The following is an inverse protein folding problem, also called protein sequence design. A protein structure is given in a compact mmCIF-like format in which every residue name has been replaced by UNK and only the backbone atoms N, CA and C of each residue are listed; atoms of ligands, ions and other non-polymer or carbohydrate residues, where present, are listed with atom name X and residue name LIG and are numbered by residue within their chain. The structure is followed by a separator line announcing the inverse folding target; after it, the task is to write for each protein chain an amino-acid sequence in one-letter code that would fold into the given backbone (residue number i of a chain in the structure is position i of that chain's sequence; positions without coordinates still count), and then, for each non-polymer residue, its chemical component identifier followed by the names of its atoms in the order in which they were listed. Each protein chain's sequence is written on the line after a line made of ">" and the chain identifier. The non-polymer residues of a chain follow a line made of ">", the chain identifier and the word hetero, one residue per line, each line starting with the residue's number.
data_IF_600375382045
#
_entry.id   IF_600375382045
#
_cell.length_a   1.000
_cell.length_b   1.000
_cell.length_c   1.000
_cell.angle_alpha   90.00
_cell.angle_beta   90.00
_cell.angle_gamma   90.00
#
_symmetry.space_group_name_H-M   'P 1'
#
loop_
_entity.id
_entity.type
_entity.pdbx_description
1 polymer ?
#
# COMPACT_ATOMS: atom_id res chain seq x y z
N UNK A 1 2.37 9.58 -16.61
CA UNK A 1 0.90 9.07 -16.40
C UNK A 1 1.10 7.92 -16.42
N UNK A 2 1.13 7.21 -15.34
CA UNK A 2 1.61 5.72 -14.69
C UNK A 2 0.58 4.77 -15.28
N UNK A 3 0.98 3.97 -15.53
CA UNK A 3 0.27 2.59 -16.90
C UNK A 3 -0.51 1.93 -15.91
N UNK A 4 -0.38 1.67 -14.71
CA UNK A 4 -1.25 1.41 -13.81
C UNK A 4 -2.76 1.57 -13.79
N UNK A 5 -3.23 2.85 -13.98
CA UNK A 5 -4.68 3.48 -14.26
C UNK A 5 -5.20 3.23 -15.54
N UNK A 6 -4.87 3.07 -16.87
CA UNK A 6 -5.38 2.82 -17.87
C UNK A 6 -5.95 1.95 -18.22
N UNK A 7 -6.80 0.62 -17.78
CA UNK A 7 -7.84 0.00 -18.04
C UNK A 7 -8.62 -1.33 -16.50
N UNK A 8 -9.11 0.03 -15.41
CA UNK A 8 -10.18 -0.27 -14.77
C UNK A 8 -9.96 0.79 -13.82
N UNK A 9 -10.94 1.51 -14.05
CA UNK A 9 -11.64 3.46 -12.90
C UNK A 9 -12.35 2.72 -12.13
N UNK A 10 -12.68 1.46 -11.75
CA UNK A 10 -13.06 0.94 -10.35
C UNK A 10 -12.46 0.63 -9.62
N UNK A 11 -12.51 0.69 -8.18
CA UNK A 11 -12.04 -0.10 -6.93
C UNK A 11 -12.83 -1.27 -6.94
N UNK A 12 -12.20 -2.81 -6.54
CA UNK A 12 -12.67 -3.75 -6.19
C UNK A 12 -13.78 -3.77 -5.00
N UNK A 13 -13.52 -3.44 -3.78
CA UNK A 13 -14.58 -2.49 -2.71
C UNK A 13 -14.15 -0.84 -3.05
N UNK A 14 -15.18 -0.05 -2.37
CA UNK A 14 -14.96 1.29 -1.70
C UNK A 14 -15.53 1.28 -0.29
N UNK A 15 -14.75 2.16 0.52
CA UNK A 15 -14.74 2.44 1.26
C UNK A 15 -14.16 3.80 2.69
N UNK A 16 -14.35 5.26 2.66
CA UNK A 16 -13.81 5.71 3.58
C UNK A 16 -13.25 5.12 4.93
N UNK A 17 -13.37 3.90 5.27
CA UNK A 17 -12.68 3.26 6.55
C UNK A 17 -11.95 2.06 6.20
N UNK A 18 -10.64 2.24 6.05
CA UNK A 18 -9.66 1.31 5.99
C UNK A 18 -9.97 0.31 6.50
N UNK A 19 -10.02 0.31 7.63
CA UNK A 19 -10.99 -0.95 8.62
C UNK A 19 -11.81 -2.01 7.91
N UNK A 20 -12.56 -1.00 6.83
CA UNK A 20 -13.57 -1.86 6.17
C UNK A 20 -12.88 -2.95 5.22
N UNK A 21 -12.24 -2.44 4.36
CA UNK A 21 -11.29 -2.70 3.33
C UNK A 21 -10.47 -3.53 3.65
N UNK A 22 -9.54 -3.51 4.68
CA UNK A 22 -9.09 -4.46 5.18
C UNK A 22 -10.02 -6.23 5.54
N UNK A 23 -10.73 -5.61 6.00
CA UNK A 23 -11.72 -7.28 6.46
C UNK A 23 -12.33 -7.69 4.95
N UNK A 24 -12.61 -6.66 4.17
CA UNK A 24 -13.09 -7.08 2.92
C UNK A 24 -11.89 -7.79 2.27
N UNK A 25 -10.25 -7.06 2.13
CA UNK A 25 -9.43 -8.06 1.51
C UNK A 25 -9.06 -9.26 1.98
N UNK A 26 -9.38 -9.77 3.83
CA UNK A 26 -9.30 -10.81 4.03
C UNK A 26 -10.22 -11.95 3.48
N UNK A 27 -11.49 -11.28 3.53
CA UNK A 27 -12.92 -12.36 2.90
C UNK A 27 -12.92 -12.55 1.72
N UNK A 28 -11.82 -11.86 0.98
CA UNK A 28 -11.57 -12.37 -0.60
C UNK A 28 -9.95 -12.75 -0.52
N UNK A 29 -9.49 -13.35 0.33
CA UNK A 29 -8.23 -14.25 0.63
C UNK A 29 -7.13 -13.08 -0.61
N UNK A 30 -6.91 -11.92 -0.41
CA UNK A 30 -6.05 -11.01 -0.50
C UNK A 30 -5.01 -10.48 0.35
N UNK A 31 -3.90 -10.03 -0.40
CA UNK A 31 -2.91 -9.56 0.74
C UNK A 31 -3.56 -8.37 1.49
N UNK A 32 -3.34 -8.31 2.76
CA UNK A 32 -4.05 -7.33 3.64
C UNK A 32 -2.70 -7.09 4.80
N UNK A 33 -2.69 -5.58 5.13
CA UNK A 33 -2.10 -5.66 5.83
C UNK A 33 -2.93 -6.06 7.80
N UNK A 34 -1.57 -6.61 8.23
CA UNK A 34 -2.55 -6.98 10.15
C UNK A 34 -2.88 -5.71 10.61
N UNK A 35 -2.00 -5.04 10.61
CA UNK A 35 -2.18 -3.39 11.49
C UNK A 35 -1.98 -2.22 10.43
N UNK A 36 -2.95 -1.22 10.47
CA UNK A 36 -2.17 0.10 9.62
C UNK A 36 -0.99 0.52 10.73
N UNK A 37 0.01 1.54 10.06
CA UNK A 37 0.22 2.79 10.92
C UNK A 37 -0.30 3.76 10.92
N UNK A 38 -0.56 3.97 12.42
CA UNK A 38 -1.58 4.96 13.26
C UNK A 38 -1.93 6.24 12.51
N UNK A 39 -0.91 6.92 11.59
CA UNK A 39 -0.92 7.97 11.10
C UNK A 39 -1.24 7.54 9.65
N UNK A 40 -1.24 6.66 9.57
CA UNK A 40 -2.36 6.20 7.96
C UNK A 40 -3.32 5.37 8.05
N UNK A 41 -3.50 5.09 9.42
CA UNK A 41 -4.84 4.51 10.10
C UNK A 41 -6.01 5.92 10.00
N UNK A 42 -5.87 7.03 10.23
CA UNK A 42 -6.65 8.54 10.26
C UNK A 42 -7.38 8.73 8.99
N UNK A 43 -6.27 8.61 7.82
CA UNK A 43 -6.38 8.81 6.59
C UNK A 43 -7.63 8.07 6.36
N UNK A 44 -8.60 9.12 5.13
CA UNK A 44 -9.77 8.65 4.90
C UNK A 44 -9.39 7.37 3.81
N UNK A 45 -10.37 6.48 3.56
CA UNK A 45 -9.96 5.60 1.88
C UNK A 45 -10.98 5.60 1.25
N UNK A 46 -10.16 5.82 0.26
CA UNK A 46 -11.17 5.49 -1.14
C UNK A 46 -11.75 4.18 -1.71
N UNK A 47 -10.94 3.52 -2.06
CA UNK A 47 -11.43 2.04 -2.14
C UNK A 47 -9.76 1.33 -2.22
N UNK A 48 -10.34 -0.10 -2.33
CA UNK A 48 -8.88 -1.26 -2.54
C UNK A 48 -9.13 -1.88 -3.77
N UNK A 49 -8.08 -2.44 -4.12
CA UNK A 49 -7.78 -3.06 -6.05
C UNK A 49 -6.59 -4.36 -5.67
N UNK A 50 -6.98 -5.54 -6.07
CA UNK A 50 -6.76 -6.21 -6.11
C UNK A 50 -5.89 -6.91 -7.10
N UNK A 51 -4.62 -7.59 -7.80
CA UNK A 51 -4.24 -8.24 -8.88
C UNK A 51 -2.81 -8.97 -8.82
N UNK A 52 -2.16 -9.42 -9.72
CA UNK A 52 -1.61 -10.32 -9.71
C UNK A 52 0.11 -9.74 -10.35
N UNK A 53 1.06 -9.52 -9.35
CA UNK A 53 2.26 -9.08 -10.28
C UNK A 53 3.60 -10.04 -9.90
N UNK A 54 3.81 -10.46 -11.58
CA UNK A 54 4.64 -11.50 -11.47
C UNK A 54 4.59 -13.11 -10.82
N UNK A 55 3.21 -12.97 -10.53
CA UNK A 55 2.59 -14.40 -10.30
C UNK A 55 2.35 -14.20 -8.32
N UNK A 56 2.55 -13.01 -8.20
CA UNK A 56 2.23 -12.74 -6.78
C UNK A 56 1.26 -11.61 -6.48
N UNK A 57 0.21 -12.47 -5.44
CA UNK A 57 -1.25 -11.76 -5.35
C UNK A 57 -0.48 -10.58 -4.77
N UNK A 58 -1.25 -9.24 -5.53
CA UNK A 58 -0.99 -7.77 -4.83
C UNK A 58 -2.04 -7.10 -4.15
N UNK A 59 -2.76 -6.74 -3.24
CA UNK A 59 -3.48 -5.31 -3.23
C UNK A 59 -2.82 -3.97 -2.79
N UNK A 60 -3.91 -2.82 -3.35
CA UNK A 60 -3.53 -1.82 -3.33
C UNK A 60 -4.76 -0.93 -2.37
N UNK A 61 -4.27 -0.33 -1.40
CA UNK A 61 -5.26 0.48 -0.70
C UNK A 61 -5.31 2.07 -0.33
N UNK A 62 -5.97 3.13 -1.29
CA UNK A 62 -5.69 4.28 -1.99
C UNK A 62 -6.25 5.06 -0.32
N UNK A 63 -5.62 6.11 0.15
CA UNK A 63 -5.83 6.92 1.10
C UNK A 63 -5.87 8.28 0.47
N UNK A 64 -6.66 9.15 0.81
CA UNK A 64 -6.68 10.60 0.89
C UNK A 64 -5.86 11.58 1.80
N UNK A 65 -4.89 12.07 1.62
CA UNK A 65 -4.18 13.19 2.66
C UNK A 65 -4.62 14.22 2.89
N UNK A 66 -4.45 14.95 3.96
CA UNK A 66 -4.79 16.47 4.56
C UNK A 66 -4.34 17.50 2.83
N UNK A 67 -3.85 17.41 1.91
CA UNK A 67 -3.71 17.80 1.00
C UNK A 67 -4.27 17.68 -0.47
N UNK A 68 -5.45 16.68 -0.23
CA UNK A 68 -6.20 16.39 -1.21
C UNK A 68 -5.28 15.39 -2.10
N UNK A 69 -3.97 14.88 -1.92
CA UNK A 69 -3.84 14.13 -2.94
C UNK A 69 -3.05 12.93 -2.53
N UNK A 70 -2.96 11.62 -3.20
CA UNK A 70 -3.25 10.05 -2.70
C UNK A 70 -1.86 10.10 -2.36
N UNK A 71 -2.26 8.73 -1.28
CA UNK A 71 -1.08 7.80 -0.61
C UNK A 71 -1.80 6.33 -1.11
N UNK A 72 -0.59 5.33 -1.19
CA UNK A 72 -1.21 3.96 -1.68
C UNK A 72 -0.20 3.27 -0.81
N UNK A 73 -0.69 2.15 -0.11
CA UNK A 73 -0.94 0.88 0.43
C UNK A 73 -0.57 -0.21 -0.45
N UNK A 74 0.37 -0.43 -0.49
CA UNK A 74 0.55 -1.61 -1.51
C UNK A 74 1.10 -2.75 -0.28
N UNK A 75 0.52 -4.20 -0.58
CA UNK A 75 0.89 -5.21 0.15
C UNK A 75 0.35 -6.14 -0.81
N UNK A 76 1.77 -7.17 -1.04
CA UNK A 76 1.92 -8.48 -1.31
C UNK A 76 2.92 -9.54 -0.33
N UNK A 77 2.12 -10.67 -0.77
CA UNK A 77 2.37 -12.18 -0.18
C UNK A 77 3.58 -12.62 -1.11
N UNK A 78 5.08 -12.58 -0.14
CA UNK A 78 5.73 -13.39 -1.48
C UNK A 78 5.96 -14.71 -0.37
N UNK A 79 6.52 -15.54 -0.65
CA UNK A 79 6.99 -16.89 -0.20
C UNK A 79 8.56 -16.58 0.47
N UNK A 80 8.28 -17.59 1.51
CA UNK A 80 9.90 -17.39 2.31
C UNK A 80 11.10 -17.25 1.52
N UNK A 81 10.89 -18.14 0.52
CA UNK A 81 12.01 -18.47 -0.27
C UNK A 81 12.07 -17.29 -0.70
N UNK A 82 11.91 -16.50 -0.80
CA UNK A 82 12.14 -14.87 -2.31
C UNK A 82 12.97 -14.26 -0.88
N UNK A 83 14.54 -15.05 -1.31
CA UNK A 83 15.41 -13.96 -0.75
C UNK A 83 15.65 -12.33 -0.58
N UNK A 84 15.01 -11.63 -1.11
CA UNK A 84 14.83 -10.32 -0.99
C UNK A 84 15.20 -9.61 0.53
N UNK A 85 16.11 -9.61 0.55
CA UNK A 85 16.89 -8.97 2.43
C UNK A 85 16.00 -7.47 2.44
N UNK A 86 14.61 -7.71 2.87
CA UNK A 86 13.94 -6.41 2.72
C UNK A 86 14.35 -6.66 4.46
N UNK A 87 15.08 -4.98 4.83
CA UNK A 87 15.07 -5.15 6.52
C UNK A 87 13.53 -4.88 6.98
N UNK A 88 13.48 -5.13 8.58
CA UNK A 88 12.34 -4.65 9.31
C UNK A 88 12.16 -3.15 9.15
N UNK A 89 12.98 -2.39 9.02
CA UNK A 89 13.05 -1.29 8.91
C UNK A 89 12.98 -0.81 7.62
N UNK A 90 12.08 0.40 7.60
CA UNK A 90 11.39 1.14 6.36
C UNK A 90 12.46 1.54 5.38
N UNK A 91 12.89 1.13 3.86
CA UNK A 91 13.85 1.59 3.51
C UNK A 91 12.95 2.70 2.25
N UNK A 92 13.40 4.05 3.18
CA UNK A 92 12.83 5.23 1.86
C UNK A 92 13.65 5.36 0.99
N UNK A 93 13.15 5.78 -0.22
CA UNK A 93 13.93 5.98 -1.63
C UNK A 93 12.89 7.55 -2.02
N UNK A 94 13.57 7.77 -2.93
CA UNK A 94 13.11 8.99 -3.73
C UNK A 94 12.97 8.46 -4.76
N UNK A 95 12.26 8.46 -6.01
CA UNK A 95 11.91 8.44 -7.37
C UNK A 95 11.22 9.26 -8.39
N UNK A 96 11.62 10.39 -9.10
CA UNK A 96 11.52 11.00 -9.47
C UNK A 96 10.66 12.46 -8.48
N UNK A 97 9.06 12.02 -9.11
CA UNK A 97 8.44 13.00 -7.82
C UNK A 97 8.01 11.99 -6.97
N UNK A 98 7.97 10.76 -6.79
CA UNK A 98 7.43 9.77 -5.30
C UNK A 98 8.32 9.64 -4.53
N UNK A 99 8.04 9.45 -3.87
CA UNK A 99 8.51 8.65 -2.37
C UNK A 99 7.74 7.50 -2.29
N UNK A 100 8.53 6.43 -1.87
CA UNK A 100 8.44 5.15 -1.38
C UNK A 100 9.15 4.58 -0.50
N UNK A 101 7.93 3.76 0.71
CA UNK A 101 9.00 3.40 1.82
C UNK A 101 8.50 1.87 1.58
N UNK A 102 9.52 0.59 1.66
CA UNK A 102 9.40 -0.19 1.66
C UNK A 102 9.68 -1.30 2.72
N UNK A 103 9.13 -2.03 3.53
CA UNK A 103 9.41 -2.88 4.22
C UNK A 103 8.81 -4.27 4.75
N UNK A 104 9.32 -5.44 5.57
CA UNK A 104 8.44 -6.66 5.69
C UNK A 104 8.60 -7.05 7.14
N UNK A 105 7.30 -8.02 6.83
CA UNK A 105 6.89 -8.52 8.12
C UNK A 105 6.04 -9.56 8.06
N UNK A 106 7.32 -10.68 8.45
CA UNK A 106 6.70 -12.29 7.98
C UNK A 106 6.74 -12.49 6.19
N UNK A 107 5.58 -12.62 5.82
CA UNK A 107 5.72 -13.37 4.71
C UNK A 107 5.18 -12.21 3.69
N UNK A 108 4.83 -10.76 3.86
CA UNK A 108 4.14 -9.59 3.67
C UNK A 108 5.11 -8.65 3.63
N UNK A 109 5.68 -8.26 1.97
CA UNK A 109 5.80 -6.97 1.88
C UNK A 109 5.15 -5.60 1.55
N UNK A 110 5.23 -4.48 2.31
CA UNK A 110 4.34 -3.31 2.15
C UNK A 110 5.49 -2.61 0.84
N UNK A 111 5.14 -1.78 0.71
CA UNK A 111 5.30 -0.62 0.41
C UNK A 111 4.25 0.95 -0.19
N UNK A 112 4.78 1.63 0.93
CA UNK A 112 3.67 3.00 0.83
C UNK A 112 4.47 3.66 -0.02
N UNK A 113 4.08 4.31 -0.65
CA UNK A 113 3.83 5.17 -2.08
C UNK A 113 2.99 6.67 -2.44
N UNK A 114 4.04 8.03 -2.06
CA UNK A 114 3.41 9.10 -2.30
C UNK A 114 4.17 9.83 -3.92
N UNK A 115 3.31 11.03 -4.44
CA UNK A 115 3.41 11.75 -4.81
C UNK A 115 4.36 12.79 -3.73
N UNK A 116 5.54 13.24 -3.49
CA UNK A 116 6.12 14.15 -2.65
C UNK A 116 7.78 13.88 -1.91
N UNK A 117 8.20 14.40 -0.75
CA UNK A 117 9.35 14.07 -0.23
C UNK A 117 9.48 12.92 0.39
N UNK A 118 10.46 12.20 0.86
CA UNK A 118 10.47 11.12 1.95
C UNK A 118 10.19 11.45 3.35
N UNK A 119 10.37 12.36 3.71
CA UNK A 119 10.50 13.09 5.02
C UNK A 119 8.51 13.35 5.27
N UNK A 120 8.23 13.63 3.98
CA UNK A 120 6.36 13.67 4.04
C UNK A 120 5.80 12.26 4.19
N UNK A 121 6.61 11.16 3.56
CA UNK A 121 6.34 9.82 3.31
C UNK A 121 6.71 9.53 5.22
N UNK A 122 7.64 9.79 5.58
CA UNK A 122 7.90 9.29 6.67
C UNK A 122 7.04 9.42 7.86
N UNK A 123 6.19 10.22 7.56
CA UNK A 123 4.77 11.01 8.67
C UNK A 123 3.73 9.88 8.95
N UNK A 124 3.81 8.87 7.61
CA UNK A 124 2.75 7.77 7.49
C UNK A 124 3.26 6.94 8.04
N UNK A 125 4.30 6.53 8.17
CA UNK A 125 4.98 5.08 8.90
C UNK A 125 4.91 5.22 10.09
N UNK A 126 4.38 6.19 10.87
CA UNK A 126 4.67 5.87 12.70
C UNK A 126 3.38 5.60 12.78
#
# INVERSE_FOLDING_TARGET
>A
ISSLVRQQSSFDAQSHDAGELLAWLRANHAPAAQKLPDNLAKLSSLGCKTFLWNGNPVSVICFTRPDGRLIHLVTITVSAASERAIKPEANLIQQGHWATATWREGDRVYMLALEGSPDQLRNYLL
#
